data_IF_545445944723
#
_entry.id   IF_545445944723
#
_cell.length_a   1.000
_cell.length_b   1.000
_cell.length_c   1.000
_cell.angle_alpha   90.00
_cell.angle_beta   90.00
_cell.angle_gamma   90.00
#
_symmetry.space_group_name_H-M   'P 1'
#
loop_
_entity.id
_entity.type
_entity.pdbx_description
1 polymer ?
#
# COMPACT_ATOMS: atom_id res chain seq x y z
N UNK A 1 -7.18 6.63 29.74
CA UNK A 1 -6.30 5.99 28.87
C UNK A 1 -7.27 5.66 28.11
N UNK A 2 -6.94 5.20 26.93
CA UNK A 2 -7.55 4.84 25.70
C UNK A 2 -6.54 3.50 25.70
N UNK A 3 -7.54 2.28 26.12
CA UNK A 3 -7.47 1.24 25.91
C UNK A 3 -7.25 0.70 24.43
N UNK A 4 -5.63 -0.23 24.31
CA UNK A 4 -5.37 -0.66 23.25
C UNK A 4 -5.15 -2.58 22.99
N UNK A 5 -5.62 -3.22 22.74
CA UNK A 5 -5.33 -4.29 22.73
C UNK A 5 -4.90 -4.98 21.60
N UNK A 6 -3.57 -5.62 21.30
CA UNK A 6 -2.47 -5.78 20.04
C UNK A 6 -3.07 -7.10 19.73
N UNK A 7 -3.55 -7.39 18.12
CA UNK A 7 -3.86 -8.75 17.42
C UNK A 7 -3.11 -9.07 17.30
N UNK A 8 -2.90 -10.84 17.23
CA UNK A 8 -1.94 -11.61 16.45
C UNK A 8 -2.53 -11.65 14.84
N UNK A 9 -1.32 -11.88 14.45
CA UNK A 9 -1.50 -12.41 13.21
C UNK A 9 -0.73 -12.94 12.01
N UNK A 10 -1.39 -13.59 10.95
CA UNK A 10 -0.65 -14.42 10.26
C UNK A 10 -1.04 -14.03 8.65
N UNK A 11 0.46 -13.95 8.01
CA UNK A 11 0.45 -14.15 6.35
C UNK A 11 -0.58 -15.02 5.91
N UNK A 12 -1.34 -14.87 4.54
CA UNK A 12 -1.62 -15.62 3.92
C UNK A 12 -0.81 -16.35 3.30
N UNK A 13 -0.75 -17.73 3.34
CA UNK A 13 0.29 -18.69 2.22
C UNK A 13 -0.09 -18.63 1.11
N UNK A 14 0.76 -18.32 0.41
CA UNK A 14 0.58 -18.07 -1.25
C UNK A 14 2.08 -18.01 -1.68
N UNK A 15 1.96 -18.48 -2.81
CA UNK A 15 3.35 -18.82 -3.70
C UNK A 15 4.18 -17.15 -3.55
N UNK A 16 3.91 -16.24 -3.83
CA UNK A 16 4.57 -15.15 -3.75
C UNK A 16 5.20 -14.83 -2.17
N UNK A 17 4.73 -15.31 -1.30
CA UNK A 17 5.69 -15.81 -0.01
C UNK A 17 6.95 -16.22 0.00
N UNK A 18 7.23 -16.84 -0.93
CA UNK A 18 8.77 -17.73 -1.52
C UNK A 18 9.47 -16.38 -2.01
N UNK A 19 9.11 -15.32 -2.54
CA UNK A 19 10.10 -14.09 -2.50
C UNK A 19 10.24 -12.84 -1.37
N UNK A 20 9.67 -13.45 -0.11
CA UNK A 20 9.35 -12.37 0.53
C UNK A 20 10.32 -12.91 1.77
N UNK A 21 11.76 -12.22 2.34
CA UNK A 21 11.97 -12.81 4.19
C UNK A 21 11.17 -12.56 5.48
N UNK A 22 10.90 -13.16 5.70
CA UNK A 22 10.32 -12.80 6.84
C UNK A 22 11.24 -13.22 7.92
N UNK A 23 11.58 -11.68 8.66
CA UNK A 23 12.01 -11.35 10.07
C UNK A 23 11.51 -10.87 11.06
N UNK A 24 10.72 -11.92 11.98
CA UNK A 24 9.49 -11.11 13.17
C UNK A 24 8.16 -10.52 12.48
N UNK A 25 8.29 -9.27 12.47
CA UNK A 25 7.14 -8.65 11.99
C UNK A 25 8.07 -7.72 10.75
N UNK A 26 8.72 -8.15 10.49
CA UNK A 26 9.80 -7.56 9.17
C UNK A 26 9.63 -8.24 7.82
N UNK A 27 9.29 -7.62 6.74
CA UNK A 27 8.99 -8.77 5.46
C UNK A 27 10.07 -7.57 4.40
N UNK A 28 10.46 -8.18 4.00
CA UNK A 28 11.73 -7.71 2.85
C UNK A 28 11.17 -8.33 2.01
N UNK A 29 10.99 -7.89 0.67
CA UNK A 29 11.40 -8.56 -1.11
C UNK A 29 12.54 -8.72 -1.20
N UNK A 30 12.85 -9.80 -1.42
CA UNK A 30 13.93 -10.17 -2.65
C UNK A 30 14.85 -8.99 -3.54
N UNK A 31 16.00 -9.21 -3.11
CA UNK A 31 16.86 -8.42 -4.33
C UNK A 31 17.01 -9.21 -5.56
N UNK A 32 16.81 -10.31 -5.82
CA UNK A 32 17.18 -11.41 -6.82
C UNK A 32 15.88 -11.64 -7.97
N UNK A 33 14.71 -10.85 -8.15
CA UNK A 33 13.44 -10.76 -9.07
C UNK A 33 12.88 -9.43 -8.96
N UNK A 34 12.02 -9.14 -9.54
CA UNK A 34 11.48 -7.97 -9.74
C UNK A 34 10.02 -8.52 -9.97
N UNK A 35 9.61 -9.73 -9.22
CA UNK A 35 8.19 -10.03 -8.84
C UNK A 35 7.07 -9.42 -7.78
N UNK A 36 5.83 -9.05 -8.24
CA UNK A 36 4.48 -8.54 -7.71
C UNK A 36 4.49 -9.39 -6.44
N UNK A 37 4.63 -8.65 -5.15
CA UNK A 37 4.09 -9.42 -3.86
C UNK A 37 2.94 -8.74 -3.47
N UNK A 38 1.46 -8.85 -3.13
CA UNK A 38 0.84 -8.18 -2.12
C UNK A 38 0.41 -9.26 -0.95
N UNK A 39 1.47 -9.19 0.35
CA UNK A 39 0.93 -9.62 1.27
C UNK A 39 -0.45 -9.63 2.13
N UNK A 40 -1.08 -10.39 2.61
CA UNK A 40 -2.55 -10.30 3.08
C UNK A 40 -2.67 -10.55 4.73
N UNK A 41 -3.24 -10.25 5.46
CA UNK A 41 -2.98 -10.39 7.20
C UNK A 41 -4.18 -10.70 7.43
N UNK A 42 -4.46 -11.79 7.91
CA UNK A 42 -5.46 -12.33 9.13
C UNK A 42 -4.93 -11.65 10.05
N UNK A 43 -6.40 -11.60 10.70
CA UNK A 43 -7.28 -11.75 11.04
C UNK A 43 -8.23 -11.09 10.03
N UNK A 44 -9.40 -11.47 9.10
CA UNK A 44 -10.19 -10.39 8.41
C UNK A 44 -10.86 -9.67 9.46
N UNK A 45 -11.21 -8.45 9.20
CA UNK A 45 -11.94 -7.65 10.53
C UNK A 45 -12.87 -7.64 10.18
N UNK A 46 -14.08 -8.30 11.37
CA UNK A 46 -15.46 -7.62 11.53
C UNK A 46 -16.07 -7.15 12.43
N UNK A 47 -15.43 -6.47 13.08
CA UNK A 47 -15.92 -5.69 14.47
C UNK A 47 -14.51 -5.13 14.68
N UNK A 48 -15.57 -3.67 15.71
CA UNK A 48 -14.47 -2.57 16.36
C UNK A 48 -13.88 -1.78 15.29
N UNK A 49 -12.72 -0.99 15.72
CA UNK A 49 -12.32 0.36 15.17
C UNK A 49 -10.36 -0.96 15.40
N UNK A 50 -10.19 -1.25 14.16
CA UNK A 50 -9.25 -1.62 14.32
C UNK A 50 -8.05 -1.14 13.56
N UNK A 51 -6.51 -0.74 13.82
CA UNK A 51 -5.29 0.28 13.16
C UNK A 51 -4.39 -0.89 13.07
N UNK A 52 -4.01 -0.65 11.55
CA UNK A 52 -2.91 -1.35 10.89
C UNK A 52 -1.82 -0.62 10.56
N UNK A 53 -0.36 -0.43 11.38
CA UNK A 53 0.35 0.59 11.10
C UNK A 53 1.31 -0.06 10.68
N UNK A 54 2.67 -0.03 9.40
CA UNK A 54 3.87 -0.17 9.38
C UNK A 54 4.81 0.70 9.14
N UNK A 55 6.09 0.47 9.27
CA UNK A 55 6.93 1.42 9.11
C UNK A 55 7.41 0.78 7.56
N UNK A 56 7.66 2.40 6.74
CA UNK A 56 8.40 1.87 5.46
C UNK A 56 10.04 1.83 5.58
N UNK A 57 10.19 0.81 5.39
CA UNK A 57 11.99 1.46 5.87
C UNK A 57 12.64 1.30 4.26
N UNK A 58 11.98 0.93 3.28
CA UNK A 58 12.06 0.66 1.80
C UNK A 58 10.97 0.72 0.53
N UNK A 59 10.68 1.67 0.17
CA UNK A 59 9.48 1.86 -1.26
C UNK A 59 8.83 0.99 -1.36
N UNK A 60 8.09 0.98 0.36
CA UNK A 60 6.39 -0.19 0.14
C UNK A 60 5.83 0.59 -1.41
N UNK A 61 5.00 0.51 -2.02
CA UNK A 61 4.61 0.87 -3.28
C UNK A 61 3.13 1.26 -2.98
N UNK A 62 2.32 0.51 -2.10
CA UNK A 62 1.06 0.43 -1.67
C UNK A 62 0.52 -0.04 -0.48
N UNK A 63 -0.35 0.12 -0.01
CA UNK A 63 -1.31 -0.34 1.10
C UNK A 63 -2.44 -0.20 0.97
N UNK A 64 -3.12 -1.25 1.30
CA UNK A 64 -4.97 -0.94 1.25
C UNK A 64 -5.29 -2.04 2.15
N UNK A 65 -6.73 -2.61 1.42
CA UNK A 65 -7.56 -3.06 2.36
C UNK A 65 -8.68 -4.49 1.10
N UNK A 66 -9.17 -5.30 1.09
CA UNK A 66 -9.72 -6.30 0.58
C UNK A 66 -10.80 -6.96 1.33
N UNK A 67 -12.02 -7.25 0.16
CA UNK A 67 -12.43 -8.52 1.09
C UNK A 67 -12.28 -9.42 1.27
N UNK A 68 -12.75 -10.47 2.12
CA UNK A 68 -12.03 -11.44 2.34
C UNK A 68 -12.14 -13.01 1.42
N UNK A 69 -12.57 -12.80 0.32
CA UNK A 69 -12.84 -13.32 -0.52
C UNK A 69 -12.16 -12.94 -2.23
N UNK A 70 -11.38 -11.88 -1.89
CA UNK A 70 -9.93 -11.70 -2.47
C UNK A 70 -8.41 -12.17 -1.68
N UNK A 71 -8.24 -13.25 -2.84
CA UNK A 71 -6.68 -14.02 -2.56
C UNK A 71 -6.23 -13.55 -3.79
N UNK A 72 -4.69 -13.18 -3.71
CA UNK A 72 -4.05 -12.60 -4.54
C UNK A 72 -2.70 -14.17 -4.59
N UNK A 73 -2.87 -13.67 -5.86
CA UNK A 73 -1.81 -15.10 -6.11
C UNK A 73 -0.20 -14.12 -7.31
N UNK A 74 0.60 -15.41 -6.88
CA UNK A 74 2.11 -14.01 -7.19
C UNK A 74 2.24 -13.58 -8.71
N UNK A 75 2.64 -12.66 -8.49
CA UNK A 75 3.50 -11.67 -9.50
C UNK A 75 1.53 -10.57 -9.58
N UNK A 76 0.70 -10.46 -9.19
CA UNK A 76 -0.66 -9.62 -9.30
C UNK A 76 -0.51 -8.53 -8.72
N UNK A 77 -1.48 -7.38 -9.66
CA UNK A 77 -1.19 -6.43 -9.10
C UNK A 77 -2.42 -6.23 -8.25
N UNK A 78 -2.79 -4.73 -7.29
CA UNK A 78 -4.04 -5.21 -6.60
C UNK A 78 -5.75 -5.33 -7.34
N UNK A 79 -5.60 -4.64 -8.78
CA UNK A 79 -6.73 -4.59 -9.38
C UNK A 79 -6.88 -6.15 -9.92
N UNK A 80 -5.87 -7.07 -10.01
CA UNK A 80 -6.21 -8.49 -11.21
C UNK A 80 -7.14 -9.02 -11.00
N UNK A 81 -7.72 -9.26 -9.54
CA UNK A 81 -9.01 -9.95 -9.12
C UNK A 81 -10.06 -9.63 -9.14
N UNK A 82 -10.29 -8.20 -9.52
CA UNK A 82 -11.92 -7.60 -9.13
C UNK A 82 -11.66 -5.95 -9.05
N UNK A 83 -11.84 -5.55 -9.73
CA UNK A 83 -12.49 -3.62 -9.81
C UNK A 83 -13.56 -3.62 -8.72
N UNK A 84 -13.44 -2.65 -7.34
CA UNK A 84 -14.44 -2.32 -6.95
C UNK A 84 -14.63 -3.64 -5.28
N UNK A 85 -13.22 -4.69 -5.50
CA UNK A 85 -13.41 -5.56 -4.37
C UNK A 85 -12.05 -4.94 -3.32
N UNK A 86 -11.53 -3.96 -3.56
CA UNK A 86 -10.26 -3.48 -2.74
C UNK A 86 -10.30 -2.22 -2.27
N UNK A 87 -9.42 -1.54 -1.44
CA UNK A 87 -9.09 -0.05 -1.64
C UNK A 87 -7.36 0.22 -1.34
N UNK A 88 -7.19 0.49 -2.57
CA UNK A 88 -5.77 1.06 -2.42
C UNK A 88 -5.16 2.15 -2.44
N UNK A 89 -4.11 2.18 -0.94
CA UNK A 89 -3.72 3.89 -1.05
C UNK A 89 -1.84 3.78 -1.34
N UNK A 90 -2.01 4.37 -2.61
CA UNK A 90 -0.55 4.24 -3.52
C UNK A 90 0.28 5.28 -2.43
N UNK A 91 1.63 5.19 -3.24
CA UNK A 91 2.83 5.73 -2.21
C UNK A 91 2.49 7.70 -2.50
N UNK A 92 1.96 7.83 -3.79
CA UNK A 92 2.34 9.19 -4.22
C UNK A 92 0.91 9.87 -3.22
N UNK A 93 0.05 9.32 -2.45
CA UNK A 93 -1.10 9.76 -1.84
C UNK A 93 -2.63 9.19 -2.59
N UNK A 94 -2.24 9.24 -3.52
CA UNK A 94 -3.42 9.09 -4.52
C UNK A 94 -4.23 7.44 -4.23
N UNK A 95 -5.94 7.64 -3.86
CA UNK A 95 -6.71 6.22 -3.46
C UNK A 95 -7.29 5.61 -4.33
N UNK A 96 -7.16 4.59 -5.01
CA UNK A 96 -8.05 4.22 -5.78
C UNK A 96 -8.86 2.67 -5.02
N UNK A 97 -10.01 2.14 -6.30
CA UNK A 97 -11.07 1.47 -5.89
C UNK A 97 -11.43 0.70 -6.57
N UNK A 98 -11.68 1.59 -7.33
CA UNK A 98 -12.69 1.07 -8.84
C UNK A 98 -12.26 1.16 -10.12
N UNK A 99 -12.76 1.98 -10.90
CA UNK A 99 -12.18 2.16 -12.40
C UNK A 99 -11.11 3.00 -12.18
N UNK A 100 -10.06 3.34 -13.35
CA UNK A 100 -9.16 4.02 -13.79
C UNK A 100 -8.58 5.55 -12.79
N UNK A 101 -9.57 6.07 -12.27
CA UNK A 101 -9.45 6.99 -11.65
C UNK A 101 -8.90 7.01 -10.26
N UNK A 102 -7.88 7.60 -9.88
CA UNK A 102 -7.08 8.10 -8.73
C UNK A 102 -7.57 9.18 -8.17
N UNK A 103 -7.93 9.46 -6.91
CA UNK A 103 -8.12 10.27 -6.17
C UNK A 103 -6.97 10.56 -5.10
N UNK A 104 -6.55 12.06 -5.30
CA UNK A 104 -5.32 12.41 -5.24
C UNK A 104 -5.60 13.31 -3.64
N UNK A 105 -4.81 14.21 -3.56
CA UNK A 105 -4.75 15.37 -2.20
C UNK A 105 -4.38 14.40 -0.85
N UNK A 106 -3.95 13.11 -0.83
CA UNK A 106 -3.54 12.69 0.49
C UNK A 106 -1.71 13.08 0.35
N UNK A 107 -1.42 13.00 1.20
CA UNK A 107 0.03 13.40 1.24
C UNK A 107 1.18 12.10 0.22
N UNK A 108 1.79 12.06 -0.35
CA UNK A 108 3.08 11.09 -0.80
C UNK A 108 3.70 10.42 0.82
N UNK A 109 4.20 9.76 0.43
CA UNK A 109 4.83 8.78 1.62
C UNK A 109 6.29 8.30 1.01
N UNK A 110 7.11 8.39 2.32
CA UNK A 110 8.68 7.07 1.45
C UNK A 110 9.13 6.59 2.51
N UNK A 111 10.41 5.82 2.32
CA UNK A 111 11.14 5.45 3.29
C UNK A 111 11.07 6.37 4.86
N UNK A 112 11.37 5.66 5.72
CA UNK A 112 10.92 6.32 7.54
C UNK A 112 10.01 6.29 7.69
N UNK A 113 8.60 6.45 6.63
CA UNK A 113 7.72 7.11 7.55
C UNK A 113 6.39 5.98 7.95
N UNK A 114 5.69 6.54 9.14
CA UNK A 114 4.90 5.56 9.22
C UNK A 114 3.47 5.84 8.77
N UNK A 115 2.63 4.19 8.29
CA UNK A 115 1.99 4.42 7.74
C UNK A 115 0.69 3.47 8.22
N UNK A 116 -0.76 4.26 8.30
CA UNK A 116 -1.37 3.31 8.94
C UNK A 116 -3.11 3.70 8.44
N UNK A 117 -3.57 2.48 8.60
CA UNK A 117 -5.40 2.18 8.00
C UNK A 117 -6.03 2.31 9.66
N UNK A 118 -6.92 2.50 9.45
CA UNK A 118 -7.99 2.51 10.88
C UNK A 118 -9.21 2.13 10.28
N UNK A 119 -9.57 0.93 10.07
CA UNK A 119 -11.38 0.40 9.58
C UNK A 119 -12.22 1.06 11.37
N UNK A 120 -13.19 1.42 10.90
CA UNK A 120 -14.47 1.36 12.22
C UNK A 120 -15.32 0.32 11.50
N UNK A 121 -15.54 -0.73 12.29
CA UNK A 121 -16.59 -1.88 11.50
C UNK A 121 -17.57 -1.11 12.64
N UNK A 122 -17.47 -0.60 13.79
CA UNK A 122 -19.14 -0.56 14.65
C UNK A 122 -19.65 0.46 14.24
N UNK A 123 -19.20 1.31 13.16
CA UNK A 123 -20.74 2.82 13.01
C UNK A 123 -21.25 2.13 11.97
N UNK A 124 -22.20 3.08 11.32
CA UNK A 124 -22.79 2.63 10.39
C UNK A 124 -22.92 3.92 9.58
N UNK A 125 -22.43 4.76 8.45
CA UNK A 125 -21.38 3.75 7.55
C UNK A 125 -20.39 3.05 8.07
N UNK A 126 -19.21 2.08 7.69
CA UNK A 126 -18.27 1.72 8.65
C UNK A 126 -17.28 2.51 7.00
N UNK A 127 -16.61 2.77 7.86
CA UNK A 127 -15.18 3.71 7.91
C UNK A 127 -13.61 3.14 7.82
N UNK A 128 -13.03 3.86 6.55
CA UNK A 128 -11.81 3.13 6.24
C UNK A 128 -10.80 4.61 6.43
N UNK A 129 -10.16 4.71 7.35
CA UNK A 129 -9.58 6.03 7.44
C UNK A 129 -8.08 5.99 6.99
N UNK A 130 -7.15 7.46 6.65
CA UNK A 130 -5.44 6.56 6.48
C UNK A 130 -4.64 7.59 7.80
N UNK A 131 -3.60 7.53 7.85
CA UNK A 131 -2.92 8.20 8.83
C UNK A 131 -1.60 8.24 8.00
N UNK A 132 -0.85 8.84 8.00
CA UNK A 132 0.64 9.11 7.92
C UNK A 132 1.88 9.81 9.21
N UNK A 133 2.39 9.53 9.77
CA UNK A 133 2.97 10.00 10.52
C UNK A 133 2.20 10.38 11.60
N UNK A 134 1.21 9.28 11.87
CA UNK A 134 0.09 9.71 12.84
C UNK A 134 -1.06 10.97 12.74
N UNK A 135 -1.23 11.70 11.24
CA UNK A 135 -1.53 12.50 10.54
C UNK A 135 -2.76 12.17 9.74
N UNK A 136 -4.27 12.18 10.32
CA UNK A 136 -5.13 12.22 9.45
C UNK A 136 -4.67 12.57 7.91
N UNK A 137 -5.15 12.33 6.75
CA UNK A 137 -5.80 12.13 5.29
C UNK A 137 -6.62 12.78 5.00
N UNK A 138 -6.59 13.33 3.54
CA UNK A 138 -7.85 14.34 3.38
C UNK A 138 -9.10 13.45 3.17
N UNK A 139 -8.39 12.37 2.70
CA UNK A 139 -9.91 11.77 1.95
C UNK A 139 -10.00 10.25 2.75
N UNK A 140 -11.13 9.42 3.26
CA UNK A 140 -11.29 8.38 3.77
C UNK A 140 -12.28 8.18 2.85
N UNK A 141 -12.73 6.60 3.13
CA UNK A 141 -13.53 5.74 2.28
C UNK A 141 -14.92 5.78 3.43
N UNK A 142 -16.13 5.68 3.03
CA UNK A 142 -17.58 5.10 3.77
C UNK A 142 -18.45 3.81 2.95
N UNK A 143 -19.12 3.39 3.66
CA UNK A 143 -20.01 2.10 3.61
C UNK A 143 -18.43 0.81 2.90
N UNK A 144 -18.05 0.64 3.71
CA UNK A 144 -17.07 -0.71 3.72
C UNK A 144 -17.60 -1.55 3.76
N UNK A 145 -17.35 -3.07 3.54
CA UNK A 145 -18.16 -4.07 3.63
C UNK A 145 -17.80 -4.80 4.90
N UNK A 146 -19.14 -5.65 5.34
CA UNK A 146 -18.72 -6.22 6.86
C UNK A 146 -17.35 -7.44 7.47
N UNK A 147 -16.47 -7.43 6.44
CA UNK A 147 -15.46 -7.86 6.47
C UNK A 147 -14.18 -7.92 5.35
N UNK A 148 -13.57 -6.93 5.79
CA UNK A 148 -12.23 -6.44 5.63
C UNK A 148 -11.23 -7.05 6.10
N UNK A 149 -10.00 -7.41 4.72
CA UNK A 149 -8.20 -7.92 5.27
C UNK A 149 -7.36 -6.72 4.90
N UNK A 150 -6.50 -6.55 5.75
CA UNK A 150 -5.73 -5.62 5.19
C UNK A 150 -4.41 -6.30 4.45
N UNK A 151 -3.69 -5.55 2.98
CA UNK A 151 -2.60 -5.83 3.16
C UNK A 151 -1.67 -4.84 2.67
N UNK A 152 -0.55 -5.45 1.88
CA UNK A 152 0.76 -4.32 1.69
C UNK A 152 1.24 -4.92 -0.17
N UNK A 153 1.40 -3.72 -0.27
CA UNK A 153 2.03 -4.34 -2.18
C UNK A 153 3.34 -3.76 -2.36
N UNK A 154 4.40 -4.96 -2.66
CA UNK A 154 5.80 -4.81 -2.88
C UNK A 154 6.13 -4.58 -4.78
N UNK A 155 6.27 -3.57 -4.93
CA UNK A 155 6.67 -3.48 -6.38
C UNK A 155 8.25 -3.94 -6.63
N UNK A 156 8.95 -2.99 -6.30
CA UNK A 156 10.57 -3.26 -6.42
C UNK A 156 11.12 -4.49 -5.55
N UNK A 157 12.51 -4.57 -5.79
CA UNK A 157 13.34 -5.38 -5.09
C UNK A 157 13.84 -4.72 -4.28
N UNK A 158 13.81 -5.67 -2.95
CA UNK A 158 14.52 -4.92 -1.55
C UNK A 158 13.29 -4.50 -0.91
N UNK A 159 12.24 -3.84 -1.27
CA UNK A 159 11.30 -3.39 -0.64
C UNK A 159 10.82 -3.68 0.61
N UNK A 160 11.41 -3.22 1.77
CA UNK A 160 10.95 -3.71 3.07
C UNK A 160 9.79 -3.29 3.89
N UNK A 161 9.25 -3.24 5.08
CA UNK A 161 8.17 -2.69 5.90
C UNK A 161 8.42 -3.62 6.98
N UNK A 162 7.97 -3.00 8.76
CA UNK A 162 7.89 -3.75 9.66
C UNK A 162 6.47 -3.20 10.06
N UNK A 163 5.67 -4.00 10.48
CA UNK A 163 4.22 -3.80 11.52
C UNK A 163 4.66 -3.37 12.58
N UNK A 164 4.63 -2.30 12.92
CA UNK A 164 4.52 -1.61 14.08
C UNK A 164 2.93 -1.60 15.28
N UNK A 165 2.14 -1.98 14.05
CA UNK A 165 0.63 -1.45 15.38
C UNK A 165 -0.44 -2.57 14.55
N UNK A 166 -0.51 -3.79 15.19
CA UNK A 166 -1.78 -4.64 14.19
C UNK A 166 -3.18 -4.26 15.63
N UNK A 167 -3.67 -3.69 16.12
CA UNK A 167 -4.79 -3.94 17.46
C UNK A 167 -5.95 -3.44 17.09
N UNK A 168 -6.54 -3.58 18.44
CA UNK A 168 -7.85 -2.67 18.14
C UNK A 168 -7.63 -1.68 19.32
N UNK A 169 -8.72 -0.60 18.85
CA UNK A 169 -8.69 0.74 19.61
C UNK A 169 -10.20 0.38 20.61
N UNK A 170 -9.95 1.04 21.39
CA UNK A 170 -11.22 1.22 22.32
C UNK A 170 -11.81 2.38 21.13
N UNK A 171 -11.42 3.64 20.98
CA UNK A 171 -12.35 4.27 20.45
C UNK A 171 -11.61 4.53 19.07
N UNK A 172 -12.38 5.21 18.11
CA UNK A 172 -11.78 5.88 16.67
C UNK A 172 -10.62 6.67 16.75
N UNK A 173 -8.91 7.15 15.98
CA UNK A 173 -8.04 7.79 16.34
C UNK A 173 -8.71 9.29 15.93
N UNK A 174 -9.17 9.52 14.55
CA UNK A 174 -9.91 10.94 14.21
C UNK A 174 -11.58 10.91 14.67
N UNK A 175 -11.22 12.09 15.62
CA UNK A 175 -12.70 12.62 15.91
C UNK A 175 -14.08 12.71 14.83
N UNK A 176 -15.45 12.45 14.89
CA UNK A 176 -16.73 12.81 14.21
C UNK A 176 -15.91 14.40 13.44
N UNK A 177 -15.60 15.06 14.46
CA UNK A 177 -15.85 16.57 13.69
C UNK A 177 -14.21 16.94 13.05
N UNK A 178 -13.44 16.12 13.08
CA UNK A 178 -11.86 15.91 11.77
C UNK A 178 -12.82 15.27 10.80
N UNK A 179 -13.59 13.93 10.55
CA UNK A 179 -13.83 13.49 9.62
C UNK A 179 -14.90 14.19 8.85
N UNK A 180 -15.56 15.42 9.70
CA UNK A 180 -16.65 16.02 8.80
C UNK A 180 -16.18 17.25 7.75
N UNK A 181 -14.75 17.28 7.99
CA UNK A 181 -13.92 18.03 7.12
C UNK A 181 -12.77 17.47 6.54
N UNK A 182 -13.44 16.22 6.19
CA UNK A 182 -12.34 15.24 5.44
C UNK A 182 -13.23 15.12 3.93
N UNK A 183 -12.80 14.62 3.15
CA UNK A 183 -13.59 14.52 1.71
C UNK A 183 -13.59 12.76 1.91
N UNK A 184 -15.07 12.46 1.91
CA UNK A 184 -15.78 10.80 1.82
C UNK A 184 -16.01 10.26 0.51
N UNK A 185 -15.16 8.84 0.64
CA UNK A 185 -15.54 8.62 -0.77
C UNK A 185 -16.55 6.98 -0.80
N UNK A 186 -17.74 6.68 -1.36
CA UNK A 186 -18.46 5.55 -1.22
C UNK A 186 -17.93 4.18 -2.22
N UNK A 187 -17.34 3.02 -0.97
CA UNK A 187 -17.28 2.13 -1.34
C UNK A 187 -18.25 1.30 -2.34
N UNK A 188 -18.18 0.88 -3.52
CA UNK A 188 -18.79 0.36 -4.18
C UNK A 188 -19.15 1.64 -5.69
N UNK A 189 -19.11 2.76 -5.33
CA UNK A 189 -19.07 3.68 -6.20
C UNK A 189 -18.04 3.94 -7.07
N UNK A 190 -17.96 4.45 -8.50
CA UNK A 190 -16.84 5.23 -9.12
C UNK A 190 -16.51 6.63 -8.28
N UNK A 191 -15.21 6.42 -8.20
CA UNK A 191 -14.35 7.96 -7.61
C UNK A 191 -14.17 8.58 -8.71
N UNK A 192 -14.71 9.83 -8.59
CA UNK A 192 -13.99 11.31 -9.52
C UNK A 192 -13.17 12.30 -9.05
N UNK A 193 -12.27 12.37 -9.82
CA UNK A 193 -11.53 13.10 -9.22
C UNK A 193 -11.51 14.45 -9.54
N UNK A 194 -11.77 15.17 -8.49
CA UNK A 194 -12.41 17.45 -9.09
C UNK A 194 -11.55 17.78 -10.04
N UNK A 195 -10.63 17.51 -10.66
CA UNK A 195 -9.42 17.92 -11.14
C UNK A 195 -10.35 17.35 -12.74
N UNK A 196 -10.97 17.75 -12.82
CA UNK A 196 -11.68 17.76 -14.26
C UNK A 196 -10.35 18.21 -15.23
N UNK A 197 -10.29 17.46 -16.36
CA UNK A 197 -9.37 17.73 -17.65
C UNK A 197 -10.67 18.35 -18.37
N UNK A 198 -10.53 19.38 -18.37
CA UNK A 198 -11.38 20.22 -19.13
C UNK A 198 -11.01 19.98 -20.53
N UNK A 199 -12.26 19.48 -21.22
CA UNK A 199 -12.23 18.91 -22.53
C UNK A 199 -13.49 19.68 -23.25
N UNK A 200 -13.76 21.01 -23.00
CA UNK A 200 -14.86 22.22 -23.09
C UNK A 200 -14.42 23.24 -23.83
N UNK A 201 -13.77 23.56 -24.96
CA UNK A 201 -14.03 24.30 -26.03
C UNK A 201 -13.70 23.64 -27.84
N UNK A 202 -14.97 23.26 -27.89
CA UNK A 202 -15.09 23.30 -29.45
C UNK A 202 -14.50 24.12 -30.41
N UNK A 203 -13.47 23.95 -31.67
CA UNK A 203 -14.10 24.20 -33.22
C UNK A 203 -13.16 23.37 -33.59
N UNK A 204 -13.71 22.96 -34.57
CA UNK A 204 -12.72 22.16 -35.48
C UNK A 204 -11.30 23.02 -36.96
N UNK A 205 -10.62 21.81 -36.91
CA UNK A 205 -9.21 22.77 -37.76
C UNK A 205 -7.76 21.39 -36.96
N UNK A 206 -7.48 20.80 -37.96
CA UNK A 206 -6.31 20.28 -38.24
C UNK A 206 -5.14 20.98 -37.31
N UNK A 207 -5.03 20.21 -36.23
CA UNK A 207 -3.43 20.11 -35.05
C UNK A 207 -2.23 20.51 -35.90
N UNK A 208 -1.97 21.78 -34.85
CA UNK A 208 -0.01 21.28 -34.60
C UNK A 208 -0.37 21.07 -32.79
N UNK A 209 0.20 19.64 -32.52
CA UNK A 209 0.62 19.28 -31.60
C UNK A 209 1.78 20.27 -30.89
N UNK A 210 1.74 21.20 -30.24
CA UNK A 210 2.88 22.05 -30.05
C UNK A 210 3.05 21.73 -27.93
N UNK A 211 3.69 21.16 -27.83
CA UNK A 211 4.35 20.88 -26.31
C UNK A 211 4.84 21.56 -25.46
N UNK A 212 3.82 21.46 -24.37
CA UNK A 212 4.14 21.76 -22.52
C UNK A 212 4.83 20.55 -22.71
N UNK A 213 6.15 21.03 -21.86
CA UNK A 213 6.94 20.15 -21.79
C UNK A 213 6.69 19.14 -20.47
N UNK A 214 5.65 18.37 -21.06
CA UNK A 214 5.53 16.76 -20.49
C UNK A 214 6.79 16.13 -20.22
N UNK A 215 7.85 16.00 -19.21
CA UNK A 215 8.75 14.94 -19.03
C UNK A 215 7.61 13.89 -19.44
N UNK A 216 8.07 13.19 -20.58
CA UNK A 216 6.81 12.03 -21.33
C UNK A 216 7.19 11.65 -20.34
N UNK A 217 5.75 10.85 -19.49
CA UNK A 217 5.41 9.75 -18.50
C UNK A 217 5.94 8.19 -19.70
N UNK A 218 6.03 8.73 -21.06
CA UNK A 218 6.88 7.38 -21.66
C UNK A 218 8.16 7.75 -21.67
N UNK A 219 9.58 8.68 -21.24
CA UNK A 219 10.61 8.96 -21.07
C UNK A 219 11.01 8.24 -19.84
N UNK A 220 9.82 8.16 -19.07
CA UNK A 220 9.95 7.87 -17.48
C UNK A 220 9.56 5.92 -17.99
N UNK A 221 8.36 6.27 -18.61
CA UNK A 221 8.31 4.24 -18.86
C UNK A 221 9.44 3.62 -19.78
N UNK A 222 10.32 4.32 -20.95
CA UNK A 222 11.17 3.72 -21.41
C UNK A 222 12.52 3.66 -20.65
N UNK A 223 12.82 4.65 -19.54
CA UNK A 223 13.83 3.70 -18.78
C UNK A 223 13.49 3.21 -17.76
N UNK A 224 11.63 2.87 -17.55
CA UNK A 224 11.23 1.66 -16.81
C UNK A 224 11.43 0.51 -17.71
N UNK A 225 11.28 0.49 -18.77
CA UNK A 225 11.37 -1.02 -20.12
C UNK A 225 12.69 -1.11 -20.97
N UNK A 226 13.54 -0.49 -20.07
CA UNK A 226 15.61 -1.08 -20.32
C UNK A 226 14.89 -2.90 -20.44
N UNK A 227 15.96 -3.50 -21.30
CA UNK A 227 15.41 -4.78 -20.89
C UNK A 227 16.52 -5.51 -19.28
N UNK A 228 15.52 -5.34 -18.46
CA UNK A 228 15.70 -5.58 -17.65
C UNK A 228 16.82 -6.74 -17.09
N UNK A 229 17.64 -6.44 -16.71
CA UNK A 229 19.31 -7.00 -16.78
C UNK A 229 18.85 -8.59 -16.26
N UNK A 230 18.45 -9.54 -16.41
CA UNK A 230 18.78 -10.75 -15.72
C UNK A 230 19.80 -10.91 -15.13
N UNK A 231 20.20 -10.95 -14.05
CA UNK A 231 20.96 -10.74 -13.58
C UNK A 231 21.44 -12.34 -13.49
N UNK A 232 22.52 -12.23 -13.80
CA UNK A 232 23.56 -14.04 -13.98
C UNK A 232 24.00 -15.10 -12.74
N UNK A 233 23.88 -16.28 -13.18
CA UNK A 233 23.60 -17.23 -11.79
C UNK A 233 25.12 -16.41 -10.82
N UNK A 234 26.13 -16.37 -11.98
CA UNK A 234 27.54 -15.55 -10.73
C UNK A 234 27.17 -14.70 -10.28
N UNK A 235 26.50 -13.41 -10.21
CA UNK A 235 26.19 -11.85 -10.01
C UNK A 235 25.10 -12.23 -8.70
N UNK A 236 23.95 -13.43 -9.07
CA UNK A 236 23.45 -13.86 -8.24
C UNK A 236 23.72 -14.72 -7.09
N UNK A 237 24.58 -15.78 -7.18
CA UNK A 237 25.52 -16.09 -5.91
C UNK A 237 26.57 -15.17 -5.02
N UNK A 238 26.92 -14.25 -6.11
CA UNK A 238 27.57 -12.79 -4.96
C UNK A 238 26.72 -12.55 -4.37
N UNK A 239 25.56 -11.82 -4.96
CA UNK A 239 24.19 -10.99 -3.81
C UNK A 239 23.80 -11.50 -2.86
N UNK A 240 23.39 -13.28 -3.08
CA UNK A 240 23.31 -13.95 -1.76
C UNK A 240 24.45 -13.87 -1.08
N UNK A 241 25.84 -14.06 -1.01
CA UNK A 241 27.03 -14.06 -0.04
C UNK A 241 26.97 -12.96 0.45
N UNK A 242 26.83 -12.15 0.12
CA UNK A 242 26.84 -10.48 0.38
C UNK A 242 25.66 -10.19 1.69
N UNK A 243 24.58 -10.54 0.88
CA UNK A 243 23.39 -10.74 1.92
C UNK A 243 23.71 -11.51 3.09
N UNK A 244 24.25 -12.82 3.01
CA UNK A 244 24.50 -13.51 4.38
C UNK A 244 25.69 -12.88 5.07
N UNK A 245 26.64 -12.45 4.03
CA UNK A 245 27.54 -11.30 5.36
C UNK A 245 26.83 -10.39 5.91
N UNK A 246 26.06 -9.76 5.39
CA UNK A 246 25.06 -8.56 5.99
C UNK A 246 24.39 -8.81 7.19
N UNK A 247 23.56 -10.05 7.08
CA UNK A 247 23.37 -11.04 8.30
C UNK A 247 23.70 -11.39 9.61
N UNK A 248 25.07 -11.88 9.03
CA UNK A 248 25.64 -12.27 9.75
C UNK A 248 26.58 -10.87 10.61
N UNK A 249 26.74 -9.82 9.73
CA UNK A 249 27.16 -8.57 10.56
C UNK A 249 26.51 -8.13 11.44
N UNK A 250 25.30 -7.48 11.40
CA UNK A 250 24.33 -7.32 11.99
C UNK A 250 23.57 -8.26 12.96
N UNK A 251 23.54 -9.79 12.81
CA UNK A 251 23.69 -10.29 14.25
C UNK A 251 24.92 -10.09 15.23
N UNK A 252 25.47 -9.90 14.60
CA UNK A 252 27.42 -9.55 15.96
C UNK A 252 26.99 -8.25 16.80
N UNK A 253 26.28 -7.54 15.93
CA UNK A 253 26.03 -6.02 16.47
C UNK A 253 24.96 -6.04 17.57
N UNK A 254 24.15 -6.63 17.28
CA UNK A 254 23.11 -7.47 18.79
C UNK A 254 23.16 -7.53 19.02
N UNK A 255 24.37 -8.93 19.39
CA UNK A 255 24.83 -9.51 20.23
C UNK A 255 25.52 -9.05 21.13
N UNK A 256 26.61 -8.06 20.42
CA UNK A 256 27.39 -6.68 21.40
C UNK A 256 26.60 -5.91 22.37
N UNK A 257 24.97 -5.48 21.86
CA UNK A 257 24.51 -4.41 22.29
C UNK A 257 23.20 -4.88 23.37
N UNK A 258 23.14 -6.21 24.11
CA UNK A 258 22.63 -6.63 24.97
C UNK A 258 23.72 -7.03 26.39
#
# INVERSE_FOLDING_TARGET
MTQQTSISFKVISSPQLADIAVKGDTFTHSELNHNRSIIQFDPVIKSGVVRFEITNFRGVYGVGVSEESLIYKGNEEPDARGKGKFVYQHWSGAIHHTEDSWIEDNSSYGSGHHIAMELNMDVIPRTLTFFYDSILQKNYVVNIPPAMRFWVYLYNEGTSFQITKFERLSNPSASQQQLDQQKKYEYGKLWVSDKVRDFSTGNEGRIPRRRTKHIDSEQLEEKQQQPKKKLTEKEKKELEKEQKKREEEEQKIREKEE
#
